data_IF_752787416998
#
_entry.id   IF_752787416998
#
_cell.length_a   1.000
_cell.length_b   1.000
_cell.length_c   1.000
_cell.angle_alpha   90.00
_cell.angle_beta   90.00
_cell.angle_gamma   90.00
#
_symmetry.space_group_name_H-M   'P 1'
#
loop_
_entity.id
_entity.type
_entity.pdbx_description
1 polymer ?
#
# COMPACT_ATOMS: atom_id res chain seq x y z
N UNK A 1 0.20 17.83 -14.40
CA UNK A 1 1.30 18.51 -15.42
C UNK A 1 2.22 18.83 -15.33
N UNK A 2 3.47 19.65 -14.38
CA UNK A 2 4.90 19.75 -14.44
C UNK A 2 5.84 18.81 -14.56
N UNK A 3 5.50 17.25 -13.79
CA UNK A 3 6.22 16.38 -14.15
C UNK A 3 5.97 15.73 -15.05
N UNK A 4 7.27 15.06 -15.95
CA UNK A 4 7.66 13.93 -16.98
C UNK A 4 6.40 13.13 -16.64
N UNK A 5 6.25 11.73 -17.56
CA UNK A 5 5.35 10.82 -17.23
C UNK A 5 6.09 9.54 -16.28
N UNK A 6 7.56 9.80 -16.04
CA UNK A 6 8.07 8.54 -15.48
C UNK A 6 8.63 9.36 -14.10
N UNK A 7 7.99 10.39 -13.80
CA UNK A 7 8.25 11.25 -12.22
C UNK A 7 6.81 10.95 -12.11
N UNK A 8 5.96 11.00 -12.74
CA UNK A 8 3.77 10.63 -12.23
C UNK A 8 4.13 9.36 -11.85
N UNK A 9 4.57 8.10 -12.66
CA UNK A 9 5.09 7.00 -12.43
C UNK A 9 5.35 6.92 -10.80
N UNK A 10 6.41 7.35 -10.65
CA UNK A 10 7.28 7.30 -9.70
C UNK A 10 6.27 7.61 -8.42
N UNK A 11 5.94 8.94 -8.82
CA UNK A 11 4.66 9.49 -7.48
C UNK A 11 3.63 8.74 -7.40
N UNK A 12 2.99 8.06 -8.15
CA UNK A 12 2.28 7.37 -8.06
C UNK A 12 2.47 6.08 -7.10
N UNK A 13 2.95 5.47 -7.49
CA UNK A 13 3.98 4.46 -6.88
C UNK A 13 4.32 4.20 -5.80
N UNK A 14 4.59 5.90 -5.11
CA UNK A 14 5.21 5.68 -4.03
C UNK A 14 3.79 6.15 -2.86
N UNK A 15 2.89 7.11 -3.56
CA UNK A 15 1.70 6.81 -2.91
C UNK A 15 1.02 5.54 -2.45
N UNK A 16 1.47 4.72 -3.62
CA UNK A 16 0.88 3.44 -2.78
C UNK A 16 1.10 2.53 -1.84
N UNK A 17 2.64 2.57 -1.95
CA UNK A 17 3.26 2.70 -0.62
C UNK A 17 3.09 2.66 0.48
N UNK A 18 2.86 4.84 0.65
CA UNK A 18 2.59 5.00 1.32
C UNK A 18 1.00 3.99 2.19
N UNK A 19 0.14 4.48 1.35
CA UNK A 19 -1.56 4.21 1.67
C UNK A 19 -0.90 2.32 2.38
N UNK A 20 -0.63 0.99 1.83
CA UNK A 20 0.38 -0.01 2.13
C UNK A 20 1.01 0.01 3.01
N UNK A 21 1.50 0.58 3.80
CA UNK A 21 2.11 1.34 4.96
C UNK A 21 1.09 1.18 6.66
N UNK A 22 -0.03 1.53 5.84
CA UNK A 22 -1.04 1.43 6.86
C UNK A 22 -1.66 0.62 7.15
N UNK A 23 -1.94 -0.32 7.95
CA UNK A 23 -2.63 -1.60 8.71
C UNK A 23 -3.48 -1.53 9.48
N UNK A 24 -4.07 -2.29 9.63
CA UNK A 24 -5.46 -2.39 11.47
C UNK A 24 -4.43 -2.99 11.92
N UNK A 25 -4.58 -2.68 13.16
CA UNK A 25 -3.97 -2.70 14.39
C UNK A 25 -4.96 -3.60 15.43
N UNK A 26 -4.60 -4.58 15.87
CA UNK A 26 -5.26 -5.79 16.80
C UNK A 26 -5.51 -4.95 17.62
N UNK A 27 -4.79 -3.72 18.76
CA UNK A 27 -4.98 -3.07 19.68
C UNK A 27 -6.45 -2.11 19.23
N UNK A 28 -6.46 -1.45 17.92
CA UNK A 28 -7.08 -0.04 17.48
C UNK A 28 -8.45 -0.93 17.13
N UNK A 29 -8.80 -2.44 17.29
CA UNK A 29 -9.83 -3.18 16.95
C UNK A 29 -11.41 -2.24 17.60
N UNK A 30 -10.80 -2.39 18.88
CA UNK A 30 -12.24 -2.09 19.59
C UNK A 30 -12.49 -0.76 19.55
N UNK A 31 -11.59 0.04 18.59
CA UNK A 31 -11.97 1.93 18.47
C UNK A 31 -12.34 2.05 16.88
N UNK A 32 -11.69 1.54 16.19
CA UNK A 32 -12.03 1.04 14.84
C UNK A 32 -13.00 0.35 14.16
N UNK A 33 -13.64 -1.07 14.96
CA UNK A 33 -14.65 -1.68 14.54
C UNK A 33 -13.89 -3.29 13.44
N UNK A 34 -12.55 -2.49 12.77
CA UNK A 34 -11.98 -3.00 11.88
C UNK A 34 -11.01 -4.11 12.32
N UNK A 35 -10.93 -5.63 12.36
CA UNK A 35 -10.47 -6.23 12.99
C UNK A 35 -8.68 -6.26 12.78
N UNK A 36 -8.33 -6.44 13.56
CA UNK A 36 -6.64 -6.19 13.35
C UNK A 36 -6.03 -7.27 12.27
N UNK A 37 -4.87 -7.44 11.79
CA UNK A 37 -4.02 -7.91 10.91
C UNK A 37 -2.55 -8.48 11.06
N UNK A 38 -1.85 -9.57 10.16
CA UNK A 38 -0.84 -9.63 10.81
C UNK A 38 -0.28 -10.08 9.55
N UNK A 39 0.60 -9.53 8.81
CA UNK A 39 1.28 -10.08 7.81
C UNK A 39 3.12 -10.49 7.95
N UNK A 40 2.85 -11.67 7.18
CA UNK A 40 4.38 -12.49 7.35
C UNK A 40 5.42 -10.83 7.01
N UNK A 41 7.03 -11.30 7.38
CA UNK A 41 7.75 -10.51 6.63
C UNK A 41 8.10 -10.77 5.37
N UNK A 42 8.44 -12.29 4.42
CA UNK A 42 8.24 -12.48 3.32
C UNK A 42 7.25 -11.92 2.50
N UNK A 43 6.15 -11.93 2.57
CA UNK A 43 4.83 -11.52 1.87
C UNK A 43 4.67 -10.22 1.81
N UNK A 44 4.88 -9.45 2.82
CA UNK A 44 5.44 -8.21 3.18
C UNK A 44 6.77 -7.47 1.86
N UNK A 45 7.89 -8.06 1.76
CA UNK A 45 8.62 -8.00 0.90
C UNK A 45 8.51 -8.54 -0.46
N UNK A 46 7.50 -9.23 -0.86
CA UNK A 46 6.98 -9.83 -1.91
C UNK A 46 5.50 -8.39 -2.72
N UNK A 47 4.94 -8.17 -1.45
CA UNK A 47 3.84 -7.64 -1.83
C UNK A 47 4.50 -6.21 -2.36
N UNK A 48 5.42 -5.72 -1.74
CA UNK A 48 6.32 -4.35 -1.67
C UNK A 48 6.99 -4.24 -2.92
N UNK A 49 8.10 -5.28 -3.58
CA UNK A 49 8.42 -5.56 -4.64
C UNK A 49 7.44 -5.56 -6.11
N UNK A 50 6.55 -6.37 -5.52
CA UNK A 50 5.49 -6.48 -6.93
C UNK A 50 5.06 -4.59 -7.39
N UNK A 51 4.66 -3.88 -6.12
CA UNK A 51 4.51 -2.37 -5.97
C UNK A 51 5.69 -1.62 -7.12
N UNK A 52 6.84 -2.07 -6.54
CA UNK A 52 7.85 -1.34 -7.01
C UNK A 52 8.60 -1.63 -8.41
N UNK A 53 7.78 -2.94 -9.36
CA UNK A 53 7.53 -3.44 -10.13
C UNK A 53 6.92 -3.24 -11.49
N UNK A 54 5.94 -2.23 -10.83
CA UNK A 54 4.27 -2.26 -11.66
C UNK A 54 3.46 -2.82 -11.46
N UNK A 55 3.44 -4.19 -11.49
CA UNK A 55 2.03 -4.79 -11.18
C UNK A 55 0.87 -4.45 -10.69
N UNK A 56 0.49 -3.52 -9.69
CA UNK A 56 -0.51 -2.61 -9.72
C UNK A 56 -0.66 -1.60 -9.66
N UNK A 57 -0.21 -0.97 -11.12
CA UNK A 57 -0.05 0.45 -11.63
C UNK A 57 -1.76 0.69 -11.92
N UNK A 58 -2.66 -0.33 -12.04
CA UNK A 58 -3.78 0.07 -12.84
C UNK A 58 -4.40 0.11 -11.61
N UNK A 59 -3.84 -0.46 -10.37
CA UNK A 59 -4.75 -0.36 -9.49
C UNK A 59 -5.34 0.90 -8.78
N UNK A 60 -6.11 1.15 -7.95
CA UNK A 60 -6.24 2.31 -7.60
C UNK A 60 -5.86 2.35 -5.83
N UNK A 61 -5.06 3.87 -5.97
CA UNK A 61 -4.40 4.49 -4.53
C UNK A 61 -4.93 3.71 -3.24
N UNK A 62 -6.68 3.86 -3.20
CA UNK A 62 -7.19 3.67 -2.05
C UNK A 62 -7.68 2.39 -2.06
N UNK A 63 -7.20 1.40 -2.77
CA UNK A 63 -7.25 -0.23 -2.36
C UNK A 63 -6.34 -0.65 -1.79
N UNK A 64 -5.14 0.25 -1.30
CA UNK A 64 -3.63 -0.22 -0.34
C UNK A 64 -4.16 0.63 0.72
N UNK A 65 -5.15 1.01 1.18
CA UNK A 65 -5.35 1.70 2.38
C UNK A 65 -5.49 1.07 3.42
N UNK A 66 -5.59 0.95 4.70
CA UNK A 66 -5.62 -0.32 5.65
C UNK A 66 -6.05 -1.64 5.05
N UNK A 67 -4.88 -2.09 4.57
CA UNK A 67 -5.21 -3.61 4.31
C UNK A 67 -3.67 -3.92 5.10
N UNK A 68 -3.98 -5.84 4.15
CA UNK A 68 -2.94 -6.12 5.42
C UNK A 68 -3.24 -7.34 6.92
#
# INVERSE_FOLDING_TARGET
DELGEEDKTTVSRARKIEQFLGQNFYVAEKFTGRPGSYVPADETIEAFTRICDGVYDEIPEQAFSGIG
#
